data_IF_488986074372
#
_entry.id   IF_488986074372
#
_cell.length_a   1.000
_cell.length_b   1.000
_cell.length_c   1.000
_cell.angle_alpha   90.00
_cell.angle_beta   90.00
_cell.angle_gamma   90.00
#
_symmetry.space_group_name_H-M   'P 1'
#
loop_
_entity.id
_entity.type
_entity.pdbx_description
1 polymer ?
#
# COMPACT_ATOMS: atom_id res chain seq x y z
N UNK A 1 22.29 -13.93 -15.14
CA UNK A 1 21.31 -15.13 -15.51
C UNK A 1 20.76 -15.17 -14.51
N UNK A 2 19.50 -15.53 -14.53
CA UNK A 2 18.26 -15.61 -13.77
C UNK A 2 18.39 -16.55 -12.90
N UNK A 3 18.24 -16.46 -11.52
CA UNK A 3 18.70 -17.07 -10.27
C UNK A 3 17.23 -18.13 -10.15
N UNK A 4 17.41 -19.30 -9.73
CA UNK A 4 15.93 -19.91 -9.18
C UNK A 4 16.79 -20.87 -7.70
N UNK A 5 15.71 -20.29 -6.51
CA UNK A 5 16.16 -20.59 -5.93
C UNK A 5 15.02 -21.86 -5.15
N UNK A 6 14.86 -23.03 -4.63
CA UNK A 6 14.17 -23.75 -4.30
C UNK A 6 13.38 -24.35 -2.53
N UNK A 7 12.50 -23.80 -2.31
CA UNK A 7 11.94 -24.07 -1.16
C UNK A 7 10.69 -25.41 -0.97
N UNK A 8 11.08 -26.46 0.15
CA UNK A 8 10.41 -27.25 -0.06
C UNK A 8 10.40 -27.36 1.65
N UNK A 9 9.07 -27.52 1.92
CA UNK A 9 8.22 -27.61 3.43
C UNK A 9 7.92 -28.57 3.51
N UNK A 10 8.10 -28.70 5.05
CA UNK A 10 7.92 -30.24 5.98
C UNK A 10 7.12 -31.16 5.49
N UNK A 11 6.35 -30.81 5.04
CA UNK A 11 4.75 -31.94 4.12
C UNK A 11 5.36 -32.07 2.64
N UNK A 12 6.58 -32.17 2.33
CA UNK A 12 7.06 -32.51 1.44
C UNK A 12 6.90 -31.43 0.11
N UNK A 13 6.30 -30.48 -0.11
CA UNK A 13 5.36 -29.37 -1.36
C UNK A 13 6.72 -28.55 -1.47
N UNK A 14 6.48 -28.42 -2.92
CA UNK A 14 7.99 -27.47 -3.30
C UNK A 14 7.34 -26.26 -4.00
N UNK A 15 8.27 -25.28 -3.44
CA UNK A 15 7.86 -23.98 -3.69
C UNK A 15 9.10 -23.37 -4.68
N UNK A 16 9.12 -23.01 -6.19
CA UNK A 16 10.26 -22.54 -7.24
C UNK A 16 9.83 -21.15 -7.05
N UNK A 17 11.45 -20.21 -6.71
CA UNK A 17 11.26 -18.77 -6.72
C UNK A 17 12.34 -18.46 -7.75
N UNK A 18 12.07 -17.60 -8.89
CA UNK A 18 13.03 -17.43 -10.22
C UNK A 18 13.01 -15.93 -9.42
N UNK A 19 14.58 -14.96 -9.98
CA UNK A 19 15.14 -13.56 -9.31
C UNK A 19 15.61 -13.66 -10.88
N UNK A 20 15.92 -11.87 -11.73
CA UNK A 20 16.10 -11.41 -12.38
C UNK A 20 18.32 -11.46 -12.16
N UNK A 21 18.61 -10.60 -12.84
CA UNK A 21 20.22 -10.55 -12.89
C UNK A 21 20.59 -9.39 -11.69
N UNK A 22 19.19 -8.90 -11.15
CA UNK A 22 19.74 -7.96 -10.08
C UNK A 22 19.14 -8.47 -8.85
N UNK A 23 18.50 -9.60 -8.68
CA UNK A 23 18.23 -9.95 -7.35
C UNK A 23 16.98 -9.93 -6.95
N UNK A 24 15.95 -9.16 -7.93
CA UNK A 24 14.51 -9.15 -7.24
C UNK A 24 13.71 -10.39 -7.99
N UNK A 25 12.96 -10.38 -7.30
CA UNK A 25 11.86 -11.69 -7.20
C UNK A 25 11.12 -11.36 -8.48
N UNK A 26 11.36 -12.35 -9.61
CA UNK A 26 10.46 -12.37 -10.78
C UNK A 26 8.99 -13.15 -11.08
N UNK A 27 9.03 -14.20 -10.37
CA UNK A 27 8.53 -15.26 -10.64
C UNK A 27 8.61 -16.11 -9.18
N UNK A 28 6.76 -16.80 -8.37
CA UNK A 28 6.82 -17.50 -8.17
C UNK A 28 6.10 -19.13 -8.31
N UNK A 29 6.49 -20.39 -7.98
CA UNK A 29 5.43 -21.14 -8.83
C UNK A 29 5.39 -22.24 -7.53
N UNK A 30 4.51 -22.31 -7.37
CA UNK A 30 3.88 -23.86 -6.13
C UNK A 30 3.87 -25.17 -6.08
N UNK A 31 3.35 -25.57 -5.31
CA UNK A 31 3.22 -27.53 -5.70
C UNK A 31 2.56 -28.03 -6.44
N UNK A 32 1.53 -26.99 -6.54
CA UNK A 32 0.44 -27.11 -7.98
C UNK A 32 0.94 -27.33 -9.35
N UNK A 33 2.10 -26.61 -9.54
CA UNK A 33 2.37 -25.54 -10.64
C UNK A 33 1.74 -24.45 -11.58
N UNK A 34 1.29 -23.71 -9.90
CA UNK A 34 0.48 -22.17 -10.48
C UNK A 34 1.93 -21.28 -10.51
N UNK A 35 1.81 -20.50 -11.58
CA UNK A 35 2.47 -19.47 -11.31
C UNK A 35 2.53 -18.06 -11.38
N UNK A 36 3.11 -17.64 -10.80
CA UNK A 36 2.96 -16.30 -10.38
C UNK A 36 3.71 -15.40 -10.85
N UNK A 37 4.05 -14.13 -11.57
CA UNK A 37 4.94 -13.14 -12.47
C UNK A 37 4.71 -12.20 -12.07
N UNK A 38 5.87 -11.42 -12.00
CA UNK A 38 6.32 -9.54 -11.50
C UNK A 38 7.00 -8.79 -12.44
N UNK A 39 6.43 -8.23 -13.20
CA UNK A 39 7.34 -7.48 -14.03
C UNK A 39 7.59 -6.14 -12.94
N UNK A 40 9.00 -5.59 -13.48
CA UNK A 40 9.48 -4.83 -12.68
C UNK A 40 9.99 -3.84 -13.47
N UNK A 41 10.29 -2.70 -12.61
CA UNK A 41 11.08 -1.82 -13.28
C UNK A 41 12.53 -2.22 -13.20
N UNK A 42 13.35 -0.94 -14.11
CA UNK A 42 14.96 -1.40 -13.42
C UNK A 42 15.44 -1.15 -12.06
N UNK A 43 14.63 -0.52 -11.75
CA UNK A 43 15.00 0.16 -10.16
C UNK A 43 13.77 -0.78 -8.91
N UNK A 44 13.49 -1.67 -9.15
CA UNK A 44 12.72 -2.90 -8.36
C UNK A 44 11.78 -2.88 -8.16
N UNK A 45 11.02 -1.73 -8.58
CA UNK A 45 9.53 -1.56 -8.16
C UNK A 45 8.61 -2.10 -9.09
N UNK A 46 7.41 -3.07 -8.62
CA UNK A 46 6.79 -3.80 -8.92
C UNK A 46 5.44 -2.87 -9.94
N UNK A 47 5.99 -3.00 -11.60
CA UNK A 47 4.71 -2.42 -11.97
C UNK A 47 3.58 -3.02 -12.08
N UNK A 48 3.47 -4.75 -12.40
CA UNK A 48 2.50 -5.82 -12.98
C UNK A 48 2.96 -6.99 -11.58
N UNK A 49 2.04 -8.06 -11.58
CA UNK A 49 1.84 -8.88 -10.72
C UNK A 49 0.43 -9.80 -12.15
N UNK A 50 1.03 -10.93 -12.30
CA UNK A 50 0.40 -11.72 -13.32
C UNK A 50 -0.13 -12.91 -12.67
N UNK A 51 -1.42 -12.81 -12.42
CA UNK A 51 -1.77 -14.10 -11.31
C UNK A 51 -2.05 -15.90 -12.09
N UNK A 52 -1.93 -17.18 -11.24
CA UNK A 52 -2.06 -17.93 -12.31
C UNK A 52 -3.74 -17.78 -13.02
N UNK A 53 -4.92 -17.57 -12.63
CA UNK A 53 -6.24 -17.49 -12.94
C UNK A 53 -6.40 -16.69 -14.04
N UNK A 54 -5.21 -15.71 -14.40
CA UNK A 54 -5.12 -14.61 -15.59
C UNK A 54 -5.32 -13.85 -15.09
N UNK A 55 -5.87 -13.18 -13.76
CA UNK A 55 -6.17 -11.61 -13.12
C UNK A 55 -4.38 -11.54 -13.31
N UNK A 56 -4.86 -9.83 -13.13
CA UNK A 56 -3.35 -9.18 -13.72
C UNK A 56 -3.77 -7.75 -11.98
N UNK A 57 -2.73 -7.51 -11.02
CA UNK A 57 -2.69 -6.58 -10.83
C UNK A 57 -1.94 -5.18 -11.23
N UNK A 58 -2.05 -4.18 -11.31
CA UNK A 58 -0.77 -3.41 -11.42
C UNK A 58 -0.86 -2.12 -10.70
N UNK A 59 0.66 -1.13 -10.64
CA UNK A 59 0.92 -0.42 -10.07
C UNK A 59 1.39 0.84 -10.42
N UNK A 60 1.17 2.15 -10.32
CA UNK A 60 1.79 2.99 -10.56
C UNK A 60 2.59 3.43 -9.74
N UNK A 61 4.03 4.45 -9.79
CA UNK A 61 4.35 5.34 -8.90
C UNK A 61 4.87 6.46 -9.63
N UNK A 62 5.18 7.78 -8.26
CA UNK A 62 5.49 9.12 -8.74
C UNK A 62 7.61 9.22 -8.89
N UNK A 63 8.08 9.77 -9.32
CA UNK A 63 9.77 9.82 -9.71
C UNK A 63 10.16 9.38 -8.17
N UNK A 64 10.04 9.48 -6.98
CA UNK A 64 10.31 8.89 -5.68
C UNK A 64 9.89 7.43 -5.38
N UNK A 65 9.60 6.66 -6.08
CA UNK A 65 9.16 5.40 -6.00
C UNK A 65 8.28 5.13 -5.11
N UNK A 66 7.38 6.23 -4.85
CA UNK A 66 5.80 6.29 -3.98
C UNK A 66 4.71 5.72 -5.17
N UNK A 67 3.91 4.71 -4.17
CA UNK A 67 2.48 4.50 -5.38
C UNK A 67 1.83 5.63 -4.95
N UNK A 68 1.58 5.57 -6.75
CA UNK A 68 0.12 6.18 -6.69
C UNK A 68 -1.13 6.19 -7.11
N UNK A 69 -1.17 4.71 -7.71
CA UNK A 69 -2.24 4.14 -7.77
C UNK A 69 -2.19 2.45 -7.87
N UNK A 70 -3.33 1.44 -7.53
CA UNK A 70 -3.23 0.30 -7.31
C UNK A 70 -4.17 -0.30 -8.35
N UNK A 71 -4.39 -1.10 -9.23
CA UNK A 71 -5.38 -1.80 -9.96
C UNK A 71 -5.12 -3.14 -9.73
N UNK A 72 -6.58 -4.02 -8.89
CA UNK A 72 -6.71 -5.14 -8.64
C UNK A 72 -6.79 -6.02 -9.97
N UNK A 73 -6.67 -7.46 -9.59
CA UNK A 73 -7.33 -8.42 -10.39
C UNK A 73 -8.85 -8.09 -11.36
N UNK A 74 -9.26 -7.52 -10.51
CA UNK A 74 -10.71 -7.53 -10.83
C UNK A 74 -10.83 -5.84 -11.95
N UNK A 75 -9.72 -5.19 -11.85
CA UNK A 75 -9.70 -3.71 -12.36
C UNK A 75 -10.22 -2.88 -11.78
N UNK A 76 -10.49 -2.95 -10.77
CA UNK A 76 -11.14 -1.97 -9.45
C UNK A 76 -9.57 -1.27 -9.26
N UNK A 77 -9.66 0.68 -9.52
CA UNK A 77 -8.78 1.06 -8.89
C UNK A 77 -8.79 2.06 -7.82
N UNK A 78 -7.29 1.83 -6.83
CA UNK A 78 -7.26 2.51 -5.79
C UNK A 78 -6.18 4.06 -6.21
N UNK A 79 -6.36 5.16 -6.08
CA UNK A 79 -5.62 6.20 -6.38
C UNK A 79 -5.46 6.89 -4.82
N UNK A 80 -4.03 7.36 -4.74
CA UNK A 80 -3.36 8.16 -3.69
C UNK A 80 -2.72 9.36 -4.28
N UNK A 81 -3.56 10.70 -3.61
CA UNK A 81 -2.56 11.89 -3.80
C UNK A 81 -1.70 11.80 -2.78
N UNK A 82 -0.62 12.87 -3.03
CA UNK A 82 0.82 12.88 -1.79
C UNK A 82 0.61 14.63 -1.64
N UNK A 83 1.11 14.99 -1.27
CA UNK A 83 2.01 16.32 -1.30
C UNK A 83 3.24 16.23 -1.18
N UNK A 84 4.31 17.50 -1.53
CA UNK A 84 5.29 17.59 -1.37
C UNK A 84 6.71 16.73 -0.45
N UNK A 85 6.12 16.05 0.54
CA UNK A 85 6.57 15.34 1.47
C UNK A 85 6.24 14.00 1.25
N UNK A 86 6.04 13.80 0.33
CA UNK A 86 4.92 12.28 -0.08
C UNK A 86 4.17 11.53 0.88
N UNK A 87 3.66 12.17 2.08
CA UNK A 87 2.60 11.93 2.75
C UNK A 87 1.40 11.78 1.91
N UNK A 88 0.17 10.46 1.84
CA UNK A 88 -0.93 10.19 1.53
C UNK A 88 -1.85 11.45 1.92
N UNK A 89 -2.17 12.40 1.01
CA UNK A 89 -3.29 13.23 1.36
C UNK A 89 -5.17 13.20 1.09
N UNK A 90 -4.90 12.30 -0.23
CA UNK A 90 -5.88 11.52 -0.51
C UNK A 90 -5.75 9.98 -0.57
N UNK A 91 -7.14 9.12 -0.37
CA UNK A 91 -7.18 7.71 -1.27
C UNK A 91 -8.37 8.13 -1.89
N UNK A 92 -8.70 7.45 -2.51
CA UNK A 92 -9.75 7.43 -3.83
C UNK A 92 -10.01 5.34 -3.83
N UNK A 93 -11.49 5.09 -3.62
CA UNK A 93 -11.26 3.55 -3.94
C UNK A 93 -11.98 3.58 -5.55
N UNK A 94 -12.26 2.65 -5.89
CA UNK A 94 -12.88 2.57 -7.30
C UNK A 94 -14.14 3.00 -7.49
N UNK A 95 -15.09 3.06 -6.59
CA UNK A 95 -16.29 3.78 -6.24
C UNK A 95 -16.18 5.08 -6.18
N UNK A 96 -14.88 5.86 -6.26
CA UNK A 96 -14.89 7.29 -6.06
C UNK A 96 -15.44 7.55 -4.56
N UNK A 97 -15.34 6.78 -3.57
CA UNK A 97 -15.32 6.97 -2.31
C UNK A 97 -13.82 7.55 -1.52
N UNK A 98 -13.58 8.47 -0.91
CA UNK A 98 -12.33 9.06 -0.92
C UNK A 98 -12.60 9.44 0.79
N UNK A 99 -11.21 9.06 1.20
CA UNK A 99 -10.32 9.64 2.42
C UNK A 99 -9.63 10.31 2.67
N UNK A 100 -9.39 11.56 3.16
CA UNK A 100 -8.62 12.57 3.50
C UNK A 100 -7.85 12.96 4.42
N UNK A 101 -6.28 13.08 4.60
CA UNK A 101 -5.76 13.53 5.35
C UNK A 101 -5.08 14.67 5.33
N UNK A 102 -5.24 14.95 6.80
CA UNK A 102 -4.27 16.50 6.92
C UNK A 102 -2.97 16.49 7.50
N UNK A 103 -2.13 16.83 7.79
CA UNK A 103 -1.05 16.97 8.52
C UNK A 103 -0.32 18.41 9.02
N UNK A 104 -0.07 18.34 10.37
CA UNK A 104 0.74 19.97 10.59
C UNK A 104 2.73 19.88 10.46
N UNK A 105 2.90 20.70 10.68
CA UNK A 105 4.13 21.14 10.47
C UNK A 105 5.26 20.15 10.98
N UNK A 106 4.88 19.19 12.05
CA UNK A 106 5.83 18.34 12.21
C UNK A 106 5.38 16.73 11.86
N UNK A 107 4.81 16.99 10.33
CA UNK A 107 3.97 15.46 10.21
C UNK A 107 2.83 14.64 10.78
N UNK A 108 2.57 15.46 12.01
CA UNK A 108 1.78 14.89 12.69
C UNK A 108 0.22 14.47 12.25
N UNK A 109 -0.60 13.59 11.76
CA UNK A 109 -1.86 13.50 11.48
C UNK A 109 -3.00 14.47 12.07
N UNK A 110 -3.00 15.83 11.87
CA UNK A 110 -4.33 16.27 12.62
C UNK A 110 -5.71 16.36 11.83
N UNK A 111 -5.87 15.71 10.95
CA UNK A 111 -7.92 15.33 10.89
C UNK A 111 -7.69 14.20 9.40
N UNK A 112 -8.41 13.49 9.76
CA UNK A 112 -9.20 12.77 8.52
C UNK A 112 -10.75 12.98 7.83
N UNK A 113 -10.69 12.98 6.69
CA UNK A 113 -11.87 13.33 6.67
C UNK A 113 -12.60 11.98 5.67
N UNK A 114 -13.72 11.32 6.43
CA UNK A 114 -13.93 9.81 6.12
C UNK A 114 -14.74 10.08 4.58
N UNK A 115 -14.87 8.93 3.63
CA UNK A 115 -15.92 8.53 2.95
C UNK A 115 -17.52 9.36 2.56
N UNK A 116 -17.91 10.07 4.02
CA UNK A 116 -19.23 10.31 4.39
C UNK A 116 -19.32 11.88 4.80
N UNK A 117 -17.97 12.30 4.91
CA UNK A 117 -17.48 13.75 4.95
C UNK A 117 -17.39 13.88 6.13
N UNK A 118 -17.34 13.17 7.14
CA UNK A 118 -17.31 13.15 8.42
C UNK A 118 -15.80 13.33 8.83
N UNK A 119 -15.32 14.18 9.76
CA UNK A 119 -14.38 14.62 10.16
C UNK A 119 -13.80 14.45 11.67
N UNK A 120 -12.84 13.50 11.34
CA UNK A 120 -11.99 12.81 13.06
C UNK A 120 -10.84 14.59 13.18
N UNK A 121 -10.67 14.70 14.43
CA UNK A 121 -9.79 15.64 14.67
C UNK A 121 -8.90 15.62 15.72
N UNK A 122 -7.63 15.12 15.54
CA UNK A 122 -6.31 15.03 16.37
C UNK A 122 -5.83 15.85 17.40
N UNK A 123 -5.50 15.88 18.05
CA UNK A 123 -4.93 17.30 19.11
C UNK A 123 -3.24 16.66 19.80
N UNK A 124 -2.03 17.19 19.75
CA UNK A 124 -0.87 16.72 20.13
C UNK A 124 -0.48 17.47 21.41
N UNK A 125 -0.02 17.38 22.44
CA UNK A 125 1.12 17.77 23.37
C UNK A 125 2.64 17.96 22.46
N UNK A 126 3.14 19.20 23.15
CA UNK A 126 4.28 19.32 22.99
C UNK A 126 5.59 18.38 22.94
N UNK A 127 5.42 17.09 22.86
CA UNK A 127 5.83 15.77 23.52
C UNK A 127 5.62 14.91 22.22
N UNK A 128 4.84 15.80 21.09
CA UNK A 128 4.33 14.83 20.27
C UNK A 128 3.37 13.47 20.63
N UNK A 129 2.99 13.37 21.54
CA UNK A 129 1.36 12.48 22.76
C UNK A 129 0.32 13.37 22.12
N UNK A 130 -0.36 12.12 21.96
CA UNK A 130 -1.88 12.40 21.26
C UNK A 130 -2.90 12.89 22.57
N UNK A 131 -2.99 13.74 22.83
CA UNK A 131 -4.24 14.22 23.91
C UNK A 131 -5.75 14.29 23.67
N UNK A 132 -5.91 14.73 22.56
CA UNK A 132 -7.22 14.94 22.10
C UNK A 132 -7.71 14.18 20.82
N UNK A 133 -8.63 13.42 20.95
CA UNK A 133 -9.50 12.80 19.43
C UNK A 133 -11.08 13.16 19.25
N UNK A 134 -10.79 14.08 18.44
CA UNK A 134 -12.69 14.36 18.43
C UNK A 134 -13.16 13.64 17.59
N UNK A 135 -14.29 12.94 17.49
CA UNK A 135 -15.09 12.14 16.71
C UNK A 135 -16.19 12.77 15.97
N UNK A 136 -16.97 12.11 14.95
CA UNK A 136 -18.21 12.85 14.68
C UNK A 136 -19.13 13.13 15.37
N UNK A 137 -19.81 11.99 15.92
CA UNK A 137 -20.70 12.24 17.02
C UNK A 137 -20.64 13.23 18.49
N UNK A 138 -19.46 14.29 17.46
CA UNK A 138 -19.06 15.15 19.10
C UNK A 138 -18.11 14.78 20.15
N UNK A 139 -18.12 13.15 19.85
CA UNK A 139 -17.59 12.39 21.43
C UNK A 139 -16.09 12.84 21.40
N UNK A 140 -15.22 13.46 22.58
CA UNK A 140 -13.86 13.78 22.73
C UNK A 140 -13.98 12.40 23.36
N UNK A 141 -12.30 12.00 23.03
CA UNK A 141 -11.70 10.99 23.83
C UNK A 141 -10.00 12.11 24.25
N UNK A 142 -10.08 12.11 25.22
CA UNK A 142 -8.92 13.20 26.23
C UNK A 142 -7.71 11.71 26.48
N UNK A 143 -6.19 12.24 26.06
CA UNK A 143 -5.30 11.35 26.81
C UNK A 143 -4.32 11.84 27.89
N UNK A 144 -4.45 11.33 29.06
CA UNK A 144 -3.14 12.03 29.93
C UNK A 144 -2.33 10.94 30.46
N UNK A 145 -1.34 11.38 30.31
CA UNK A 145 0.08 10.39 30.84
C UNK A 145 1.23 10.84 31.62
#
# INVERSE_FOLDING_TARGET
>A
LAQVEHFQDCSGKDTYYRYDDRGHLIAVTDALNNTTTLERKPDGEVLRINHPDGSVESFTYNALGQVLSHTDGKGQITRLSRNARGLPTRREDAKGKAVAYQYDKAIRLTALVNENNATYNFVYDNADRLIEEKRIDNLTRRFSY
#
